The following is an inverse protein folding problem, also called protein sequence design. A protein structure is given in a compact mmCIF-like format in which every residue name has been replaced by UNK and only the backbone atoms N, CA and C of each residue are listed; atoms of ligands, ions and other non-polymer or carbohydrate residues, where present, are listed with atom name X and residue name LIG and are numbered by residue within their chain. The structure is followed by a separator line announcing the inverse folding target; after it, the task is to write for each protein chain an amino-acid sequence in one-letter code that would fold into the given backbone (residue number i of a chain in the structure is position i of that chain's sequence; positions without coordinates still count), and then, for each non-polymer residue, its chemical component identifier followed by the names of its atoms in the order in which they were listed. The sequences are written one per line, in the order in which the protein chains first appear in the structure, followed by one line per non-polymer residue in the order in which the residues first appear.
data_IF_839856920391
#
_entry.id   IF_839856920391
#
_cell.length_a   1.000
_cell.length_b   1.000
_cell.length_c   1.000
_cell.angle_alpha   90.00
_cell.angle_beta   90.00
_cell.angle_gamma   90.00
#
_symmetry.space_group_name_H-M   'P 1'
#
loop_
_entity.id
_entity.type
_entity.pdbx_description
1 polymer ?
#
# COMPACT_ATOMS: atom_id res chain seq x y z
N UNK A 1 -0.96 -11.36 9.30
CA UNK A 1 -0.90 -10.35 8.61
C UNK A 1 0.03 -9.31 9.87
N UNK A 2 1.24 -9.15 9.94
CA UNK A 2 2.14 -7.73 10.21
C UNK A 2 1.10 -6.53 9.74
N UNK A 3 1.35 -4.99 10.95
CA UNK A 3 1.06 -3.97 9.78
C UNK A 3 1.54 -3.62 8.45
N UNK A 4 2.92 -3.64 8.51
CA UNK A 4 3.25 -3.50 7.04
C UNK A 4 3.07 -4.63 6.06
N UNK A 5 3.05 -5.78 6.51
CA UNK A 5 2.03 -6.49 5.31
C UNK A 5 0.79 -6.11 5.04
N UNK A 6 0.07 -5.47 6.22
CA UNK A 6 -1.48 -5.39 6.02
C UNK A 6 -1.23 -3.75 4.55
N UNK A 7 -0.64 -3.29 5.16
CA UNK A 7 -0.31 -2.03 4.26
C UNK A 7 0.03 -2.30 2.76
N UNK A 8 1.03 -2.83 2.44
CA UNK A 8 1.39 -3.54 1.73
C UNK A 8 0.19 -3.71 0.53
N UNK A 9 -0.16 -5.24 0.88
CA UNK A 9 -1.48 -5.79 0.74
C UNK A 9 -2.43 -4.67 -0.01
N UNK A 10 -3.24 -3.92 1.10
CA UNK A 10 -3.48 -2.80 0.94
C UNK A 10 -3.15 -2.20 -0.66
N UNK A 11 -2.34 -1.76 -0.64
CA UNK A 11 -2.15 -0.90 -2.11
C UNK A 11 -1.69 -1.48 -3.19
N UNK A 12 -1.52 -3.15 -3.19
CA UNK A 12 -1.47 -4.03 -4.17
C UNK A 12 -3.31 -4.14 -3.97
N UNK A 13 -4.41 -4.13 -3.55
CA UNK A 13 -5.53 -4.42 -3.98
C UNK A 13 -5.89 -3.05 -4.76
N UNK A 14 -5.57 -2.32 -5.39
CA UNK A 14 -5.74 -0.94 -6.16
C UNK A 14 -5.63 -1.61 -7.17
N UNK A 15 -6.64 -1.79 -8.35
CA UNK A 15 -6.39 -2.20 -9.87
C UNK A 15 -5.18 -1.11 -10.57
N UNK A 16 -5.47 -0.11 -9.91
CA UNK A 16 -4.26 1.09 -11.23
C UNK A 16 -3.35 0.83 -10.27
N UNK A 17 -2.47 0.28 -9.39
CA UNK A 17 -1.34 0.02 -8.96
C UNK A 17 -0.33 -1.36 -9.26
N UNK A 18 0.37 -0.83 -10.23
CA UNK A 18 1.16 -2.06 -10.44
C UNK A 18 2.19 -3.00 -10.11
N UNK A 19 2.76 -2.17 -9.11
CA UNK A 19 3.65 -2.27 -8.05
C UNK A 19 3.83 -1.30 -6.96
N UNK A 20 4.35 -2.27 -5.80
CA UNK A 20 4.69 -1.41 -4.46
C UNK A 20 6.01 -1.49 -3.87
N UNK A 21 6.73 -0.53 -4.37
CA UNK A 21 8.01 -0.15 -3.55
C UNK A 21 8.19 0.23 -2.31
N UNK A 22 9.05 -0.94 -1.95
CA UNK A 22 9.19 -1.55 -0.54
C UNK A 22 10.34 -1.04 0.16
N UNK A 23 10.54 -0.18 1.21
CA UNK A 23 12.15 0.33 1.35
C UNK A 23 12.67 -0.90 2.84
N UNK A 24 13.84 -1.20 3.02
CA UNK A 24 14.05 -2.33 4.05
C UNK A 24 16.17 -2.12 4.04
N UNK A 25 16.23 -1.87 5.92
CA UNK A 25 17.91 -2.01 5.84
C UNK A 25 18.17 -3.46 6.26
N UNK A 26 17.17 -4.16 6.21
CA UNK A 26 17.50 -5.65 6.82
C UNK A 26 17.24 -6.82 5.52
N UNK A 27 17.65 -7.67 5.09
CA UNK A 27 17.23 -8.98 4.55
C UNK A 27 15.89 -9.26 4.88
N UNK A 28 15.56 -9.97 6.24
CA UNK A 28 14.23 -10.87 6.95
C UNK A 28 13.34 -9.69 6.67
N UNK A 29 13.37 -8.38 6.63
CA UNK A 29 12.08 -7.31 6.54
C UNK A 29 11.86 -7.81 5.24
N UNK A 30 12.72 -7.69 4.31
CA UNK A 30 12.07 -8.15 2.76
C UNK A 30 11.43 -9.85 2.64
N UNK A 31 12.07 -10.55 3.17
CA UNK A 31 11.59 -11.94 3.47
C UNK A 31 10.04 -11.65 4.43
N UNK A 32 10.29 -10.98 4.84
CA UNK A 32 8.85 -10.54 5.28
C UNK A 32 7.75 -10.10 4.59
N UNK A 33 8.16 -8.67 4.24
CA UNK A 33 6.99 -7.91 3.65
C UNK A 33 6.67 -8.61 2.07
N UNK A 34 7.28 -9.45 1.27
CA UNK A 34 7.37 -10.17 0.35
C UNK A 34 5.88 -11.06 0.58
N UNK A 35 5.76 -11.57 1.44
CA UNK A 35 4.76 -12.33 2.00
C UNK A 35 2.83 -12.14 1.60
N UNK A 36 2.95 -10.29 2.35
CA UNK A 36 1.92 -9.81 1.76
C UNK A 36 1.33 -9.68 0.13
N UNK A 37 2.54 -9.66 -1.21
CA UNK A 37 2.55 -10.03 -2.01
C UNK A 37 1.40 -11.05 -2.78
N UNK A 38 0.48 -10.99 -3.38
CA UNK A 38 -0.09 -11.50 -3.38
C UNK A 38 -1.71 -11.83 -2.23
N UNK A 39 -1.59 -11.21 -0.98
CA UNK A 39 -2.95 -11.76 0.23
C UNK A 39 -3.81 -10.67 -0.42
N UNK A 40 -4.89 -11.28 -0.27
CA UNK A 40 -6.17 -10.54 -0.86
C UNK A 40 -6.73 -10.46 0.50
N UNK A 41 -7.12 -9.01 0.89
CA UNK A 41 -8.04 -8.25 1.78
C UNK A 41 -9.54 -8.64 1.47
N UNK A 42 -10.43 -9.18 2.21
CA UNK A 42 -11.60 -9.53 2.15
C UNK A 42 -11.95 -8.10 1.98
N UNK A 43 -13.80 -7.88 1.59
CA UNK A 43 -14.38 -6.69 1.79
C UNK A 43 -14.34 -5.96 2.75
N UNK A 44 -14.97 -7.00 4.30
CA UNK A 44 -15.35 -6.46 5.27
C UNK A 44 -13.72 -6.07 5.84
N UNK A 45 -12.70 -6.43 5.59
CA UNK A 45 -11.30 -5.68 6.33
C UNK A 45 -10.91 -4.74 5.44
N UNK A 46 -11.51 -4.36 3.93
CA UNK A 46 -11.14 -3.41 3.01
C UNK A 46 -12.20 -2.11 3.79
N UNK A 47 -13.38 -2.54 3.87
CA UNK A 47 -13.87 -1.32 4.79
C UNK A 47 -14.29 -1.18 5.65
N UNK A 48 -13.48 -1.85 7.03
CA UNK A 48 -12.56 -1.52 7.92
C UNK A 48 -11.74 -1.12 7.89
N UNK A 49 -10.96 -0.49 7.32
CA UNK A 49 -9.55 0.17 6.96
C UNK A 49 -10.10 1.46 6.38
N UNK A 50 -11.28 1.45 5.67
CA UNK A 50 -11.53 2.89 5.24
C UNK A 50 -11.76 3.31 6.46
N UNK A 51 -13.20 2.85 7.12
CA UNK A 51 -13.68 3.26 8.42
C UNK A 51 -12.76 3.72 9.49
N UNK A 52 -11.47 3.41 9.37
CA UNK A 52 -10.53 3.75 10.17
C UNK A 52 -9.67 4.41 10.06
N UNK A 53 -9.41 4.67 8.89
CA UNK A 53 -8.52 5.77 7.52
C UNK A 53 -9.27 7.11 7.48
N UNK A 54 -10.73 6.70 6.81
CA UNK A 54 -11.64 8.05 7.10
C UNK A 54 -11.13 8.94 6.01
N UNK A 55 -11.03 10.45 5.88
CA UNK A 55 -10.96 10.76 5.07
C UNK A 55 -9.48 11.86 4.44
N UNK A 56 -8.22 10.76 5.87
CA UNK A 56 -6.93 10.81 5.80
C UNK A 56 -5.72 10.84 4.23
N UNK A 57 -6.48 9.17 3.37
CA UNK A 57 -6.09 9.26 2.33
C UNK A 57 -6.49 10.57 1.31
N UNK A 58 -5.69 10.69 0.59
CA UNK A 58 -5.43 11.61 -0.75
C UNK A 58 -5.56 10.67 -1.52
N UNK A 59 -7.36 10.83 -2.07
CA UNK A 59 -7.96 10.39 -3.55
C UNK A 59 -7.59 10.78 -5.03
N UNK A 60 -7.65 12.10 -4.64
CA UNK A 60 -7.51 12.77 -5.70
C UNK A 60 -6.59 12.86 -7.08
N UNK A 61 -6.69 11.61 -7.44
CA UNK A 61 -5.65 11.07 -8.80
C UNK A 61 -4.77 12.80 -9.25
N UNK A 62 -5.55 13.95 -9.53
CA UNK A 62 -4.87 14.94 -10.24
C UNK A 62 -3.79 15.58 -8.98
N UNK A 63 -3.77 15.22 -7.78
CA UNK A 63 -2.28 15.37 -6.93
C UNK A 63 -1.22 14.69 -7.05
N UNK A 64 -1.19 13.56 -8.01
CA UNK A 64 0.39 13.09 -8.40
C UNK A 64 0.93 13.87 -9.34
N UNK A 65 1.52 14.69 -8.93
CA UNK A 65 2.24 15.58 -10.16
C UNK A 65 3.40 15.52 -9.62
N UNK A 66 4.32 15.42 -10.93
CA UNK A 66 5.51 15.37 -10.79
C UNK A 66 6.31 16.52 -10.08
N UNK A 67 7.41 16.84 -9.31
CA UNK A 67 8.23 17.86 -9.48
C UNK A 67 8.80 18.26 -10.78
N UNK A 68 8.57 19.81 -10.92
CA UNK A 68 9.42 20.02 -12.63
C UNK A 68 10.48 21.37 -11.85
N UNK A 69 11.55 21.19 -12.37
CA UNK A 69 11.97 20.15 -13.18
C UNK A 69 12.40 19.17 -12.57
N UNK A 70 12.24 17.45 -12.94
CA UNK A 70 12.74 15.91 -12.28
C UNK A 70 14.35 16.48 -12.53
N UNK A 71 14.86 15.98 -10.97
CA UNK A 71 16.42 15.89 -11.04
C UNK A 71 16.97 14.73 -12.30
#
# INVERSE_FOLDING_TARGET
LTLAQLAVAWVLQNPNVSSAIIGATKPSQIKENVKAAGVKLDAETMNAIDKALGGLPETDPSKTVSPNPRA
#
